data_IF_527420648462
#
_entry.id   IF_527420648462
#
_cell.length_a   1.000
_cell.length_b   1.000
_cell.length_c   1.000
_cell.angle_alpha   90.00
_cell.angle_beta   90.00
_cell.angle_gamma   90.00
#
_symmetry.space_group_name_H-M   'P 1'
#
loop_
_entity.id
_entity.type
_entity.pdbx_description
1 polymer ?
#
# COMPACT_ATOMS: atom_id res chain seq x y z
N UNK A 1 -11.54 -11.66 -16.44
CA UNK A 1 -9.88 -11.06 -15.97
C UNK A 1 -9.43 -11.93 -14.66
N UNK A 2 -8.40 -12.45 -14.89
CA UNK A 2 -7.78 -13.01 -13.56
C UNK A 2 -6.58 -11.96 -12.96
N UNK A 3 -6.98 -11.72 -11.72
CA UNK A 3 -6.02 -10.33 -11.58
C UNK A 3 -5.07 -10.92 -11.23
N UNK A 4 -3.88 -10.33 -11.48
CA UNK A 4 -2.55 -10.41 -10.98
C UNK A 4 -2.59 -10.76 -9.37
N UNK A 5 -1.37 -11.92 -8.94
CA UNK A 5 -1.26 -11.83 -7.44
C UNK A 5 -0.66 -11.07 -6.68
N UNK A 6 0.21 -10.28 -6.68
CA UNK A 6 0.52 -8.25 -7.01
C UNK A 6 0.02 -7.73 -6.90
N UNK A 7 -0.83 -7.40 -8.02
CA UNK A 7 -2.29 -6.59 -7.69
C UNK A 7 -2.95 -6.60 -6.79
N UNK A 8 -3.26 -8.19 -6.53
CA UNK A 8 -4.01 -8.35 -5.29
C UNK A 8 -3.51 -8.17 -3.71
N UNK A 9 -1.95 -8.61 -3.90
CA UNK A 9 -1.41 -7.80 -2.51
C UNK A 9 -1.27 -6.07 -2.17
N UNK A 10 -0.64 -6.12 -3.29
CA UNK A 10 -0.84 -4.13 -3.43
C UNK A 10 -1.99 -3.95 -2.70
N UNK A 11 -3.01 -3.91 -3.34
CA UNK A 11 -4.43 -3.54 -2.80
C UNK A 11 -4.73 -4.10 -1.58
N UNK A 12 -4.37 -5.02 -1.04
CA UNK A 12 -4.99 -5.89 0.23
C UNK A 12 -3.86 -5.05 1.25
N UNK A 13 -2.34 -4.57 0.89
CA UNK A 13 -1.75 -3.77 2.09
C UNK A 13 -1.65 -2.66 2.04
N UNK A 14 -2.34 -1.82 0.86
CA UNK A 14 -2.51 -0.27 0.79
C UNK A 14 -4.52 -0.46 1.78
N UNK A 15 -5.28 -1.16 1.48
CA UNK A 15 -6.31 -1.12 2.80
C UNK A 15 -6.53 -1.38 4.16
N UNK A 16 -5.37 -1.88 4.65
CA UNK A 16 -5.15 -1.85 5.93
C UNK A 16 -4.57 -0.54 6.47
N UNK A 17 -4.03 0.36 5.91
CA UNK A 17 -3.83 1.34 7.02
C UNK A 17 -5.02 1.97 6.17
N UNK A 18 -5.99 2.06 5.44
CA UNK A 18 -6.95 2.76 5.30
C UNK A 18 -8.32 2.39 6.28
N UNK A 19 -8.23 0.93 6.81
CA UNK A 19 -9.15 0.47 7.47
C UNK A 19 -8.72 1.06 9.15
N UNK A 20 -7.82 1.13 9.17
CA UNK A 20 -6.98 1.56 10.48
C UNK A 20 -7.31 2.51 10.80
N UNK A 21 -7.40 4.03 9.65
CA UNK A 21 -7.20 5.45 9.50
C UNK A 21 -9.27 5.05 9.72
N UNK A 22 -10.62 4.55 9.43
CA UNK A 22 -11.29 4.43 9.49
C UNK A 22 -11.77 4.15 10.72
N UNK A 23 -11.05 2.99 11.01
CA UNK A 23 -11.33 2.84 12.91
C UNK A 23 -10.91 3.94 13.59
N UNK A 24 -9.78 4.41 13.40
CA UNK A 24 -9.27 5.41 14.66
C UNK A 24 -10.76 6.61 14.74
N UNK A 25 -11.07 7.03 13.18
CA UNK A 25 -11.71 8.10 12.67
C UNK A 25 -12.92 7.88 13.32
N UNK A 26 -13.53 6.54 13.26
CA UNK A 26 -14.82 6.02 14.33
C UNK A 26 -14.60 6.21 15.55
N UNK A 27 -13.60 6.08 16.46
CA UNK A 27 -13.35 6.03 17.70
C UNK A 27 -13.13 7.81 18.27
N UNK A 28 -13.73 8.93 17.28
CA UNK A 28 -13.62 10.21 17.34
C UNK A 28 -12.56 11.20 17.71
N UNK A 29 -11.44 10.42 16.98
CA UNK A 29 -10.10 11.13 16.75
C UNK A 29 -10.76 12.19 15.55
N UNK A 30 -10.04 13.68 15.19
CA UNK A 30 -10.49 14.60 14.25
C UNK A 30 -9.65 13.61 13.40
N UNK A 31 -9.99 13.63 12.03
CA UNK A 31 -10.04 13.28 10.42
C UNK A 31 -8.46 13.68 10.01
N UNK A 32 -7.95 15.43 10.31
CA UNK A 32 -7.07 15.44 10.06
C UNK A 32 -5.71 15.03 10.95
N UNK A 33 -5.98 14.45 12.36
CA UNK A 33 -4.56 14.00 13.45
C UNK A 33 -4.41 12.54 12.55
N UNK A 34 -5.76 11.78 12.10
CA UNK A 34 -5.72 10.51 11.93
C UNK A 34 -4.75 10.15 10.49
N UNK A 35 -5.36 11.53 9.53
CA UNK A 35 -4.74 11.43 8.07
C UNK A 35 -3.43 11.94 8.47
N UNK A 36 -2.61 12.67 9.27
CA UNK A 36 -1.28 12.87 9.42
C UNK A 36 -0.47 11.60 10.34
N UNK A 37 -1.35 11.09 11.36
CA UNK A 37 -0.60 10.02 11.70
C UNK A 37 -0.50 8.64 11.01
N UNK A 38 -1.28 8.51 10.06
CA UNK A 38 -1.30 7.63 9.35
C UNK A 38 -0.96 7.15 7.99
N UNK A 39 -0.85 8.49 7.48
CA UNK A 39 -0.86 8.62 5.63
C UNK A 39 0.76 8.61 5.37
N UNK A 40 1.86 8.37 6.35
CA UNK A 40 3.25 8.59 5.84
C UNK A 40 3.48 6.98 6.05
N UNK A 41 2.49 5.99 6.89
CA UNK A 41 3.12 4.91 7.24
C UNK A 41 2.51 3.92 5.66
N UNK A 42 0.94 4.43 5.33
CA UNK A 42 0.36 4.07 4.30
C UNK A 42 1.74 4.52 2.97
N UNK A 43 2.01 5.76 2.87
CA UNK A 43 3.20 5.78 1.60
C UNK A 43 4.41 4.67 1.62
N UNK A 44 5.07 4.16 3.14
CA UNK A 44 6.12 4.08 2.85
C UNK A 44 5.93 2.18 2.59
N UNK A 45 4.62 1.39 3.03
CA UNK A 45 4.03 0.61 2.74
C UNK A 45 3.90 0.36 1.42
N UNK A 46 2.92 1.16 0.69
CA UNK A 46 2.97 1.21 -0.68
C UNK A 46 3.85 1.22 -1.67
N UNK A 47 4.71 2.40 -0.97
CA UNK A 47 6.51 2.60 -1.82
C UNK A 47 7.20 1.30 -1.63
N UNK A 48 7.28 0.69 -0.26
CA UNK A 48 7.92 -0.71 -0.82
C UNK A 48 7.74 -1.89 -0.96
N UNK A 49 6.17 -1.95 -1.40
CA UNK A 49 5.67 -2.99 -2.29
C UNK A 49 5.63 -2.60 -4.08
N UNK A 50 5.55 -1.47 -3.96
CA UNK A 50 6.19 -1.15 -5.64
C UNK A 50 7.72 -1.43 -5.76
N UNK A 51 8.50 -0.58 -4.95
CA UNK A 51 9.78 -0.99 -5.21
C UNK A 51 9.68 -3.43 -5.37
N UNK A 52 9.61 -3.64 -4.60
CA UNK A 52 9.50 -5.07 -4.30
C UNK A 52 8.97 -5.47 -5.43
N UNK A 53 7.86 -5.35 -6.32
CA UNK A 53 7.21 -5.94 -6.89
C UNK A 53 8.25 -5.51 -8.63
N UNK A 54 8.57 -3.96 -8.75
CA UNK A 54 9.12 -3.78 -9.66
C UNK A 54 10.62 -4.58 -9.96
N UNK A 55 11.47 -5.06 -8.93
CA UNK A 55 12.35 -5.65 -8.27
C UNK A 55 12.06 -7.37 -9.10
N UNK A 56 11.02 -7.54 -8.71
CA UNK A 56 10.50 -9.15 -8.98
C UNK A 56 10.22 -9.19 -9.98
N UNK A 57 9.20 -8.06 -10.95
CA UNK A 57 9.44 -8.53 -12.44
C UNK A 57 10.13 -8.29 -13.26
N UNK A 58 11.46 -7.26 -12.85
CA UNK A 58 12.56 -7.80 -13.56
C UNK A 58 13.24 -8.81 -13.44
N UNK A 59 13.48 -9.49 -12.31
CA UNK A 59 13.52 -10.31 -11.62
C UNK A 59 13.11 -12.19 -12.23
N UNK A 60 12.32 -11.70 -12.72
CA UNK A 60 11.21 -12.43 -13.78
C UNK A 60 11.61 -12.16 -15.43
N UNK A 61 12.56 -11.18 -15.59
CA UNK A 61 13.02 -10.79 -17.23
C UNK A 61 11.63 -10.10 -17.78
N UNK A 62 10.48 -9.55 -17.05
CA UNK A 62 9.52 -8.97 -17.69
C UNK A 62 9.54 -7.34 -17.68
N UNK A 63 10.19 -7.04 -16.89
CA UNK A 63 10.83 -5.68 -16.89
C UNK A 63 12.47 -4.95 -16.90
N UNK A 64 12.90 -4.01 -18.06
CA UNK A 64 14.45 -3.61 -17.81
C UNK A 64 14.08 -2.09 -16.63
N UNK A 65 15.09 -2.54 -15.87
CA UNK A 65 15.56 -1.52 -14.68
C UNK A 65 16.63 -0.38 -15.20
N UNK A 66 17.33 -0.66 -16.06
CA UNK A 66 18.75 0.02 -16.98
C UNK A 66 18.25 1.22 -17.50
#
# INVERSE_FOLDING_TARGET
MRLDPFIVAIFFLAALPTAAISLRSATGWRAGVVFAAFYPALVLLVGILMIAAFISLAALGLVDLD
#
